data_IF_749955119765
#
_entry.id   IF_749955119765
#
_cell.length_a   1.000
_cell.length_b   1.000
_cell.length_c   1.000
_cell.angle_alpha   90.00
_cell.angle_beta   90.00
_cell.angle_gamma   90.00
#
_symmetry.space_group_name_H-M   'P 1'
#
loop_
_entity.id
_entity.type
_entity.pdbx_description
1 polymer ?
#
# COMPACT_ATOMS: atom_id res chain seq x y z
N UNK A 1 21.35 -12.86 71.97
CA UNK A 1 20.57 -13.94 72.43
C UNK A 1 20.74 -15.24 71.94
N UNK A 2 21.55 -15.76 72.74
CA UNK A 2 21.09 -17.03 73.68
C UNK A 2 22.00 -18.63 73.42
N UNK A 3 22.73 -19.07 73.59
CA UNK A 3 23.47 -19.74 74.64
C UNK A 3 23.25 -20.93 73.74
N UNK A 4 24.41 -21.80 74.30
CA UNK A 4 25.05 -22.84 75.23
C UNK A 4 24.19 -24.04 74.86
N UNK A 5 25.03 -25.72 74.69
CA UNK A 5 26.45 -25.54 76.00
C UNK A 5 26.97 -27.30 75.60
N UNK A 6 27.75 -27.28 75.44
CA UNK A 6 28.70 -28.51 76.53
C UNK A 6 28.02 -29.71 76.93
N UNK A 7 28.66 -30.90 76.88
CA UNK A 7 29.81 -31.70 77.73
C UNK A 7 30.20 -32.57 77.51
N UNK A 8 31.17 -33.55 77.33
CA UNK A 8 31.93 -34.05 78.40
C UNK A 8 31.34 -34.43 78.84
N UNK A 9 32.65 -35.85 79.09
CA UNK A 9 33.01 -36.59 80.45
C UNK A 9 33.75 -38.01 79.72
N UNK A 10 34.65 -38.01 79.55
CA UNK A 10 35.85 -38.21 81.20
C UNK A 10 35.77 -39.52 81.37
N UNK A 11 36.28 -40.52 81.80
CA UNK A 11 37.18 -41.43 83.07
C UNK A 11 37.66 -42.66 82.46
N UNK A 12 39.33 -43.04 82.78
CA UNK A 12 40.22 -42.72 83.84
C UNK A 12 39.62 -44.09 84.22
N UNK A 13 41.27 -44.61 84.24
CA UNK A 13 41.55 -45.45 85.60
C UNK A 13 40.74 -46.89 85.90
N UNK A 14 41.74 -48.12 85.79
CA UNK A 14 42.70 -48.14 86.98
C UNK A 14 43.67 -49.29 86.35
N UNK A 15 44.72 -49.04 86.73
CA UNK A 15 45.47 -50.77 87.22
C UNK A 15 45.41 -51.41 88.24
N UNK A 16 45.18 -52.64 89.04
CA UNK A 16 46.45 -52.77 89.63
C UNK A 16 46.90 -54.36 89.63
N UNK A 17 48.55 -54.74 89.72
CA UNK A 17 49.64 -55.28 90.54
C UNK A 17 49.73 -56.76 90.75
N UNK A 18 50.20 -57.11 90.60
CA UNK A 18 51.56 -58.27 91.65
C UNK A 18 51.03 -59.31 92.02
N UNK A 19 51.59 -60.14 91.18
CA UNK A 19 52.22 -61.63 92.19
C UNK A 19 52.51 -62.69 91.72
N UNK A 20 53.97 -63.10 91.14
CA UNK A 20 54.79 -63.62 91.73
C UNK A 20 55.75 -64.82 91.50
N UNK A 21 57.10 -65.23 91.02
CA UNK A 21 57.57 -65.97 91.64
C UNK A 21 57.38 -67.59 90.42
N UNK A 22 58.33 -67.84 90.17
CA UNK A 22 59.29 -68.86 90.10
C UNK A 22 58.90 -70.17 89.13
N UNK A 23 59.79 -70.35 88.45
CA UNK A 23 60.16 -71.94 87.89
C UNK A 23 60.80 -71.37 86.49
N UNK A 24 62.22 -70.73 86.64
CA UNK A 24 63.34 -70.77 85.38
C UNK A 24 63.95 -72.35 84.80
N UNK A 25 63.42 -72.57 83.80
CA UNK A 25 63.96 -73.03 82.96
C UNK A 25 64.44 -72.65 81.65
N UNK A 26 65.51 -72.64 81.99
CA UNK A 26 66.93 -72.33 80.29
C UNK A 26 66.68 -73.00 79.13
N UNK A 27 65.73 -72.39 78.27
CA UNK A 27 66.12 -73.24 77.03
C UNK A 27 66.89 -72.19 75.87
N UNK A 28 67.53 -72.54 75.22
CA UNK A 28 68.36 -71.50 74.03
C UNK A 28 67.89 -71.17 73.17
N UNK A 29 68.32 -69.72 72.76
CA UNK A 29 67.89 -68.85 71.89
C UNK A 29 68.13 -69.18 70.38
N UNK A 30 67.26 -69.70 69.98
CA UNK A 30 67.79 -70.34 68.58
C UNK A 30 67.98 -68.48 67.64
N UNK A 31 68.98 -67.85 67.22
CA UNK A 31 69.16 -66.88 66.03
C UNK A 31 67.71 -66.94 65.46
N UNK A 32 67.37 -65.40 65.23
CA UNK A 32 65.62 -64.98 64.92
C UNK A 32 66.58 -65.03 63.09
N UNK A 33 65.32 -65.55 62.58
CA UNK A 33 65.43 -65.54 61.08
C UNK A 33 65.53 -64.53 60.80
N UNK A 34 66.05 -64.17 59.83
CA UNK A 34 66.55 -62.86 59.23
C UNK A 34 64.65 -62.18 58.52
N UNK A 35 64.48 -60.96 59.09
CA UNK A 35 63.15 -60.48 58.29
C UNK A 35 63.64 -59.92 56.75
N UNK A 36 63.18 -60.72 56.22
CA UNK A 36 62.97 -60.49 54.58
C UNK A 36 62.02 -59.62 54.41
N UNK A 37 62.72 -58.25 54.13
CA UNK A 37 61.82 -56.74 53.32
C UNK A 37 60.72 -56.75 52.91
N UNK A 38 59.74 -57.03 52.47
CA UNK A 38 58.13 -57.50 51.83
C UNK A 38 58.36 -56.68 50.47
N UNK A 39 59.04 -55.81 50.49
CA UNK A 39 58.75 -55.11 48.86
C UNK A 39 60.17 -55.80 48.42
N UNK A 40 61.30 -56.64 48.67
CA UNK A 40 61.64 -57.72 48.05
C UNK A 40 61.47 -59.04 47.25
N UNK A 41 60.19 -59.02 48.06
CA UNK A 41 59.18 -59.81 47.82
C UNK A 41 58.35 -59.56 46.49
N UNK A 42 57.93 -58.65 46.30
CA UNK A 42 57.33 -57.92 45.18
C UNK A 42 57.98 -58.14 44.04
N UNK A 43 59.00 -57.55 44.20
CA UNK A 43 60.38 -57.26 43.42
C UNK A 43 60.78 -58.71 42.60
N UNK A 44 60.45 -59.94 43.00
CA UNK A 44 60.77 -60.94 42.50
C UNK A 44 60.07 -61.70 41.70
N UNK A 45 58.66 -61.22 42.22
CA UNK A 45 57.52 -62.02 41.33
C UNK A 45 57.35 -61.43 39.90
N UNK A 46 57.80 -62.59 39.01
CA UNK A 46 57.48 -62.22 38.15
C UNK A 46 56.09 -61.75 37.22
N UNK A 47 55.19 -60.86 36.80
CA UNK A 47 53.93 -60.86 36.79
C UNK A 47 53.40 -61.92 36.01
N UNK A 48 53.04 -62.67 37.01
CA UNK A 48 51.57 -64.04 35.97
C UNK A 48 51.51 -63.14 34.31
N UNK A 49 51.75 -64.60 33.35
CA UNK A 49 51.68 -64.13 32.06
C UNK A 49 49.89 -63.90 31.56
N UNK A 50 49.12 -64.25 32.50
CA UNK A 50 47.80 -63.91 32.42
C UNK A 50 47.76 -62.60 33.11
N UNK A 51 48.34 -61.66 34.12
CA UNK A 51 48.34 -60.43 34.36
C UNK A 51 48.70 -59.60 32.99
N UNK A 52 49.44 -59.47 32.48
CA UNK A 52 50.24 -59.30 31.18
C UNK A 52 48.96 -59.41 29.99
N UNK A 53 48.42 -60.23 29.97
CA UNK A 53 47.20 -60.54 29.18
C UNK A 53 46.33 -59.60 29.42
N UNK A 54 45.73 -59.69 30.49
CA UNK A 54 44.79 -58.70 31.32
C UNK A 54 45.09 -56.80 30.58
N UNK A 55 46.25 -56.88 30.88
CA UNK A 55 46.91 -55.88 31.43
C UNK A 55 46.22 -55.28 29.49
N UNK A 56 47.22 -56.21 28.53
CA UNK A 56 46.87 -55.60 26.92
C UNK A 56 46.19 -55.59 26.67
N UNK A 57 44.41 -56.70 26.95
CA UNK A 57 43.28 -56.36 26.82
C UNK A 57 43.20 -55.37 27.00
N UNK A 58 43.14 -54.75 28.35
CA UNK A 58 42.49 -53.47 28.82
C UNK A 58 43.45 -52.47 28.17
N UNK A 59 44.98 -52.35 28.11
CA UNK A 59 44.87 -51.14 27.18
C UNK A 59 44.68 -51.37 25.50
N UNK A 60 44.24 -52.45 24.45
CA UNK A 60 44.00 -52.26 23.72
C UNK A 60 42.47 -51.54 23.80
N UNK A 61 41.51 -51.87 24.78
CA UNK A 61 40.25 -51.65 24.64
C UNK A 61 40.26 -50.12 24.82
N UNK A 62 41.30 -49.64 26.24
CA UNK A 62 41.15 -47.88 26.19
C UNK A 62 41.77 -47.34 24.93
N UNK A 63 42.35 -47.88 23.97
CA UNK A 63 43.07 -47.28 22.76
C UNK A 63 42.15 -47.47 21.94
N UNK A 64 41.30 -48.81 21.48
CA UNK A 64 39.65 -48.78 20.74
C UNK A 64 38.62 -47.94 21.40
N UNK A 65 38.58 -47.58 22.28
CA UNK A 65 37.63 -46.58 23.03
C UNK A 65 38.42 -45.19 22.61
N UNK A 66 39.06 -44.93 22.76
CA UNK A 66 39.99 -43.46 22.17
C UNK A 66 40.40 -43.06 20.71
N UNK A 67 40.03 -44.51 20.30
CA UNK A 67 39.99 -44.31 18.79
C UNK A 67 38.41 -44.36 18.25
N UNK A 68 37.28 -44.54 18.54
CA UNK A 68 36.28 -44.19 18.57
C UNK A 68 35.20 -43.00 18.85
N UNK A 69 36.03 -42.71 20.54
CA UNK A 69 35.53 -41.83 20.64
C UNK A 69 36.64 -40.16 19.83
N UNK A 70 37.81 -40.78 19.23
CA UNK A 70 37.93 -39.59 18.44
C UNK A 70 37.38 -39.24 16.71
N UNK A 71 36.77 -40.78 15.73
CA UNK A 71 35.95 -40.85 15.40
C UNK A 71 34.38 -40.58 15.42
N UNK A 72 33.92 -40.64 16.70
CA UNK A 72 32.69 -40.66 17.08
C UNK A 72 31.76 -39.05 17.27
N UNK A 73 31.23 -39.00 16.20
CA UNK A 73 30.32 -37.61 16.05
C UNK A 73 29.44 -37.27 16.89
N UNK A 74 29.18 -36.10 17.69
CA UNK A 74 27.87 -36.12 18.51
C UNK A 74 27.20 -34.63 17.45
N UNK A 75 25.89 -34.50 17.21
CA UNK A 75 25.21 -33.35 17.24
C UNK A 75 24.89 -32.15 18.58
N UNK A 76 25.78 -31.39 18.37
CA UNK A 76 25.68 -30.06 18.65
C UNK A 76 24.30 -29.28 18.61
N UNK A 77 23.09 -29.16 19.97
CA UNK A 77 21.93 -28.59 19.04
C UNK A 77 21.57 -27.31 19.82
N UNK A 78 21.00 -26.28 19.50
CA UNK A 78 20.65 -25.29 20.44
C UNK A 78 19.29 -25.51 20.51
N UNK A 79 18.62 -25.33 21.87
CA UNK A 79 17.19 -25.10 21.90
C UNK A 79 16.46 -24.32 22.20
N UNK A 80 15.82 -23.63 21.74
CA UNK A 80 15.02 -22.44 21.43
C UNK A 80 13.37 -22.79 21.66
N UNK A 81 12.88 -22.20 21.97
CA UNK A 81 11.59 -22.30 22.91
C UNK A 81 10.94 -21.09 22.06
N UNK A 82 9.60 -21.18 21.28
CA UNK A 82 8.78 -20.79 20.50
C UNK A 82 7.38 -20.53 20.26
N UNK A 83 6.86 -20.17 19.10
CA UNK A 83 5.20 -20.45 18.73
C UNK A 83 5.33 -20.31 17.30
N UNK A 84 4.31 -21.02 16.38
CA UNK A 84 4.36 -21.16 15.42
C UNK A 84 3.44 -19.57 14.83
N UNK A 85 3.87 -18.75 14.12
CA UNK A 85 3.29 -17.55 13.64
C UNK A 85 2.98 -17.78 12.28
N UNK A 86 1.48 -17.02 11.60
CA UNK A 86 2.13 -16.81 10.17
C UNK A 86 2.88 -16.32 9.54
N UNK A 87 2.89 -16.03 8.19
CA UNK A 87 4.05 -14.92 7.36
C UNK A 87 3.20 -14.11 7.34
N UNK A 88 2.18 -13.67 7.47
CA UNK A 88 1.96 -12.46 7.92
C UNK A 88 1.26 -11.77 8.95
N UNK A 89 1.41 -10.88 9.37
CA UNK A 89 0.77 -9.94 10.61
C UNK A 89 -0.58 -10.47 10.43
N UNK A 90 -1.50 -10.21 11.52
CA UNK A 90 -3.15 -10.14 11.65
C UNK A 90 -3.37 -9.23 10.65
N UNK A 91 -4.75 -9.04 9.74
CA UNK A 91 -5.08 -7.84 9.14
C UNK A 91 -5.76 -7.12 9.72
N UNK A 92 -5.69 -5.90 9.93
CA UNK A 92 -6.35 -5.52 10.63
C UNK A 92 -7.49 -4.73 9.55
N UNK A 93 -8.62 -4.65 9.90
CA UNK A 93 -9.38 -3.59 8.58
C UNK A 93 -10.41 -2.89 9.97
N UNK A 94 -9.86 -1.30 9.18
CA UNK A 94 -10.14 -0.30 9.71
C UNK A 94 -10.99 0.92 8.59
N UNK A 95 -11.80 1.60 8.99
CA UNK A 95 -12.35 2.50 7.96
C UNK A 95 -11.79 3.71 7.21
N UNK A 96 -11.82 4.02 6.32
CA UNK A 96 -11.00 5.57 5.79
C UNK A 96 -11.51 6.55 6.17
N UNK A 97 -12.65 6.61 6.55
CA UNK A 97 -13.44 8.15 6.96
C UNK A 97 -14.43 7.63 7.85
N UNK A 98 -14.68 8.40 8.51
CA UNK A 98 -15.82 8.28 9.59
C UNK A 98 -17.48 8.39 9.51
N UNK A 99 -18.06 7.36 10.20
CA UNK A 99 -19.08 6.97 9.69
C UNK A 99 -19.86 5.99 10.90
N UNK A 100 -21.01 5.97 10.76
CA UNK A 100 -21.69 5.20 12.09
C UNK A 100 -21.99 3.78 11.06
N UNK A 101 -22.10 2.38 12.12
CA UNK A 101 -22.11 1.22 11.53
C UNK A 101 -23.52 0.84 11.76
N UNK A 102 -23.86 1.12 10.56
CA UNK A 102 -25.48 0.53 10.29
C UNK A 102 -25.54 -1.16 9.98
N UNK A 103 -24.30 -1.82 9.73
CA UNK A 103 -24.77 -3.13 9.69
C UNK A 103 -23.76 -4.13 9.88
N UNK A 104 -23.39 -4.92 10.73
CA UNK A 104 -22.67 -5.91 10.92
C UNK A 104 -22.83 -7.40 10.09
N UNK A 105 -22.16 -7.79 9.38
CA UNK A 105 -22.08 -8.99 8.67
C UNK A 105 -21.87 -10.40 8.82
N UNK A 106 -20.63 -10.24 9.96
CA UNK A 106 -19.69 -11.10 10.39
C UNK A 106 -19.77 -11.50 11.92
N UNK A 107 -19.23 -12.40 12.37
CA UNK A 107 -19.42 -12.43 13.73
C UNK A 107 -17.51 -13.38 14.06
N UNK A 108 -17.30 -13.05 15.50
CA UNK A 108 -16.20 -13.60 15.71
C UNK A 108 -15.62 -15.01 15.33
N UNK A 109 -14.77 -15.54 14.52
CA UNK A 109 -14.77 -16.86 14.53
C UNK A 109 -15.36 -17.25 12.78
N UNK A 110 -15.92 -16.62 12.42
CA UNK A 110 -16.15 -16.68 11.07
C UNK A 110 -15.18 -16.33 10.08
N UNK A 111 -15.27 -17.70 8.86
CA UNK A 111 -14.40 -17.84 8.11
C UNK A 111 -14.99 -16.65 6.72
N UNK A 112 -14.20 -15.96 6.63
CA UNK A 112 -14.49 -14.80 5.31
C UNK A 112 -13.51 -15.05 3.72
N UNK A 113 -14.19 -14.61 2.64
CA UNK A 113 -13.53 -14.93 1.62
C UNK A 113 -12.72 -13.36 1.35
N UNK A 114 -12.14 -13.13 0.22
CA UNK A 114 -11.47 -11.98 0.07
C UNK A 114 -12.20 -11.19 -1.19
N UNK A 115 -12.83 -9.75 -0.92
CA UNK A 115 -13.64 -9.13 -1.08
C UNK A 115 -15.25 -9.49 -0.49
N UNK A 116 -15.36 -10.15 0.49
CA UNK A 116 -16.20 -10.58 1.34
C UNK A 116 -16.74 -9.11 2.44
N UNK A 117 -18.58 -8.53 2.12
CA UNK A 117 -18.51 -7.80 2.90
C UNK A 117 -18.67 -7.80 4.48
N UNK A 118 -18.17 -7.15 4.96
CA UNK A 118 -17.85 -7.35 6.73
C UNK A 118 -18.73 -6.57 7.30
N UNK A 119 -18.85 -5.45 7.26
CA UNK A 119 -19.36 -4.23 7.86
C UNK A 119 -19.44 -3.37 6.77
N UNK A 120 -21.09 -2.52 7.03
CA UNK A 120 -22.14 -1.48 5.77
C UNK A 120 -21.88 -0.32 7.14
N UNK A 121 -20.97 0.83 6.48
CA UNK A 121 -21.31 2.22 7.64
C UNK A 121 -22.58 2.64 6.82
N UNK A 122 -23.43 3.91 7.29
CA UNK A 122 -24.06 4.18 6.69
C UNK A 122 -23.49 5.79 5.75
N UNK A 123 -23.70 5.00 4.44
CA UNK A 123 -23.24 6.00 3.48
C UNK A 123 -24.66 7.29 2.88
N UNK A 124 -25.53 7.56 3.72
CA UNK A 124 -26.58 8.09 3.29
C UNK A 124 -25.72 9.52 3.18
N UNK A 125 -24.98 10.35 3.85
CA UNK A 125 -24.30 11.37 3.56
C UNK A 125 -23.44 11.27 2.15
N UNK A 126 -22.19 10.47 1.75
CA UNK A 126 -21.22 9.71 1.16
C UNK A 126 -22.28 9.91 -0.65
N UNK A 127 -23.75 8.82 -0.76
CA UNK A 127 -24.79 9.22 -1.86
C UNK A 127 -25.15 10.21 -1.84
N UNK A 128 -25.33 10.79 -1.05
CA UNK A 128 -26.30 12.21 -1.37
C UNK A 128 -25.25 13.04 -2.55
N UNK A 129 -23.96 13.07 -1.82
CA UNK A 129 -22.88 13.99 -2.17
C UNK A 129 -23.12 13.66 -3.28
N UNK A 130 -22.45 12.42 -4.20
CA UNK A 130 -22.21 11.59 -5.20
C UNK A 130 -23.66 12.00 -6.05
N UNK A 131 -24.54 11.87 -5.69
CA UNK A 131 -25.99 12.47 -6.53
C UNK A 131 -25.74 13.79 -6.88
N UNK A 132 -25.16 14.61 -6.19
CA UNK A 132 -25.22 16.07 -6.03
C UNK A 132 -24.06 16.38 -7.24
N UNK A 133 -23.15 16.00 -7.15
CA UNK A 133 -22.03 16.13 -8.27
C UNK A 133 -22.39 15.22 -9.40
N UNK A 134 -23.09 14.15 -9.71
CA UNK A 134 -23.32 13.65 -10.13
C UNK A 134 -24.81 14.21 -11.68
N UNK A 135 -25.21 15.10 -10.71
CA UNK A 135 -26.39 15.79 -11.34
C UNK A 135 -25.86 17.18 -11.96
N UNK A 136 -24.77 17.53 -11.15
CA UNK A 136 -24.28 18.90 -11.63
C UNK A 136 -23.62 18.26 -13.01
N UNK A 137 -22.95 17.27 -12.97
CA UNK A 137 -22.14 17.16 -14.16
C UNK A 137 -22.81 16.68 -15.39
N UNK A 138 -24.19 15.82 -15.12
CA UNK A 138 -25.29 15.40 -15.98
C UNK A 138 -25.61 17.05 -16.39
N UNK A 139 -25.82 18.17 -15.64
CA UNK A 139 -26.78 19.17 -15.91
C UNK A 139 -25.33 19.83 -16.74
N UNK A 140 -24.06 20.09 -16.97
CA UNK A 140 -23.02 20.72 -17.42
C UNK A 140 -22.73 20.26 -18.66
N UNK A 141 -22.78 18.27 -18.42
CA UNK A 141 -22.37 18.06 -20.20
C UNK A 141 -23.89 18.24 -20.95
N UNK A 142 -24.62 17.97 -20.42
CA UNK A 142 -25.94 18.45 -21.55
C UNK A 142 -25.71 20.35 -21.65
N UNK A 143 -25.95 21.36 -21.30
CA UNK A 143 -25.04 22.50 -21.87
C UNK A 143 -23.97 22.25 -22.56
N UNK A 144 -23.26 21.55 -22.70
CA UNK A 144 -22.13 21.63 -23.66
C UNK A 144 -22.55 21.03 -25.04
N UNK A 145 -23.24 20.21 -25.03
CA UNK A 145 -24.26 19.57 -26.19
C UNK A 145 -24.99 20.43 -26.45
N UNK A 146 -25.62 21.24 -25.66
CA UNK A 146 -26.38 22.26 -26.64
C UNK A 146 -25.67 23.36 -27.28
N UNK A 147 -24.60 23.86 -26.60
CA UNK A 147 -23.70 24.69 -27.43
C UNK A 147 -22.71 24.43 -28.83
N UNK A 148 -22.72 23.34 -28.73
CA UNK A 148 -21.88 21.66 -29.52
C UNK A 148 -22.82 21.71 -30.73
N UNK A 149 -24.27 21.26 -30.42
CA UNK A 149 -25.27 21.61 -31.19
C UNK A 149 -25.55 23.14 -32.18
N UNK A 150 -25.45 23.96 -31.43
CA UNK A 150 -25.76 25.55 -32.06
C UNK A 150 -24.40 25.69 -32.66
N UNK A 151 -23.24 25.45 -32.48
CA UNK A 151 -21.91 25.86 -33.01
C UNK A 151 -22.09 25.26 -34.36
N UNK A 152 -22.41 23.72 -34.49
CA UNK A 152 -22.36 22.70 -35.79
C UNK A 152 -23.99 23.15 -36.62
N UNK A 153 -24.86 24.12 -35.90
CA UNK A 153 -25.94 24.20 -36.88
C UNK A 153 -26.84 23.08 -36.68
N UNK A 154 -26.53 22.21 -36.03
CA UNK A 154 -27.37 20.66 -35.94
C UNK A 154 -28.56 20.72 -34.73
N UNK A 155 -29.33 19.80 -35.02
CA UNK A 155 -30.55 19.75 -33.98
C UNK A 155 -30.17 19.09 -32.69
N UNK A 156 -30.51 19.66 -31.73
CA UNK A 156 -30.20 18.96 -30.58
C UNK A 156 -30.91 17.55 -30.12
N UNK A 157 -30.60 16.53 -30.28
CA UNK A 157 -31.25 15.30 -30.49
C UNK A 157 -30.75 14.43 -28.85
N UNK A 158 -31.73 13.44 -28.29
CA UNK A 158 -32.12 13.07 -27.12
C UNK A 158 -31.07 11.86 -27.35
N UNK A 159 -30.20 11.54 -26.10
CA UNK A 159 -29.76 9.97 -26.20
C UNK A 159 -30.15 9.05 -25.17
N UNK A 160 -30.19 7.84 -25.09
CA UNK A 160 -30.23 7.01 -24.18
C UNK A 160 -29.69 6.89 -22.80
N UNK A 161 -30.46 7.14 -21.78
CA UNK A 161 -30.15 7.63 -20.57
C UNK A 161 -29.86 9.11 -20.13
N UNK A 162 -30.49 9.93 -21.25
CA UNK A 162 -30.72 11.46 -20.71
C UNK A 162 -31.82 11.81 -19.62
N UNK A 163 -31.49 12.16 -18.78
CA UNK A 163 -32.93 13.02 -17.87
C UNK A 163 -34.27 13.62 -18.79
N UNK A 164 -34.84 13.38 -18.93
CA UNK A 164 -36.24 13.78 -19.91
C UNK A 164 -36.51 15.75 -19.54
N UNK A 165 -36.58 15.53 -18.26
CA UNK A 165 -36.93 17.43 -17.76
C UNK A 165 -35.63 18.33 -18.22
N UNK A 166 -34.47 17.63 -17.85
CA UNK A 166 -33.54 18.26 -18.14
C UNK A 166 -33.03 18.76 -19.39
N UNK A 167 -33.26 17.75 -20.26
CA UNK A 167 -32.94 17.50 -22.06
C UNK A 167 -34.40 18.47 -22.66
N UNK A 168 -35.69 18.59 -21.84
CA UNK A 168 -36.49 19.69 -22.45
C UNK A 168 -36.04 21.08 -22.11
N UNK A 169 -35.57 20.98 -20.57
CA UNK A 169 -35.41 22.39 -20.44
C UNK A 169 -34.53 23.31 -21.38
N UNK A 170 -33.10 22.31 -21.23
CA UNK A 170 -32.10 22.65 -22.40
C UNK A 170 -32.46 22.71 -24.08
N UNK A 171 -33.33 21.75 -24.31
CA UNK A 171 -33.93 22.05 -25.32
C UNK A 171 -34.69 23.48 -25.89
N UNK A 172 -35.44 23.44 -25.35
CA UNK A 172 -36.18 24.77 -24.82
C UNK A 172 -35.07 25.99 -25.27
N UNK A 173 -33.97 25.92 -24.74
CA UNK A 173 -33.18 26.94 -24.16
C UNK A 173 -32.06 27.08 -25.30
N UNK A 174 -32.28 25.79 -26.11
CA UNK A 174 -31.49 25.85 -27.57
C UNK A 174 -32.27 26.34 -28.61
N UNK A 175 -33.55 26.40 -28.14
CA UNK A 175 -34.86 26.40 -29.46
C UNK A 175 -34.55 27.93 -29.29
N UNK A 176 -34.84 28.55 -28.07
CA UNK A 176 -34.97 30.22 -27.91
C UNK A 176 -34.00 30.83 -28.34
N UNK A 177 -32.33 30.34 -27.98
CA UNK A 177 -31.31 31.12 -28.55
C UNK A 177 -31.14 31.37 -30.16
N UNK A 178 -31.42 30.13 -30.66
CA UNK A 178 -31.23 29.74 -31.91
C UNK A 178 -32.34 30.79 -32.96
N UNK A 179 -33.33 30.66 -32.28
CA UNK A 179 -34.63 31.63 -32.24
C UNK A 179 -34.15 33.29 -32.41
N UNK A 180 -33.76 33.99 -31.70
CA UNK A 180 -33.31 34.58 -31.50
C UNK A 180 -32.06 35.48 -32.18
N UNK A 181 -31.81 34.16 -32.55
CA UNK A 181 -30.20 34.66 -33.24
C UNK A 181 -30.44 34.58 -34.59
N UNK A 182 -31.68 33.91 -35.02
CA UNK A 182 -31.70 33.64 -36.33
C UNK A 182 -32.60 35.16 -37.04
N UNK A 183 -33.74 35.43 -36.13
CA UNK A 183 -34.90 36.65 -35.89
C UNK A 183 -33.47 38.14 -36.36
N UNK A 184 -32.27 37.96 -35.59
CA UNK A 184 -31.34 39.43 -35.32
C UNK A 184 -30.98 38.77 -37.11
N UNK A 185 -30.86 37.72 -37.40
CA UNK A 185 -29.78 37.51 -38.81
C UNK A 185 -30.84 37.95 -39.80
N UNK A 186 -31.93 37.26 -40.05
CA UNK A 186 -32.96 38.06 -40.76
C UNK A 186 -33.61 39.85 -41.08
N UNK A 187 -33.56 40.08 -39.46
CA UNK A 187 -33.24 41.37 -39.60
C UNK A 187 -32.56 42.16 -40.43
N UNK A 188 -31.18 41.90 -40.01
CA UNK A 188 -29.79 42.90 -40.84
C UNK A 188 -30.26 42.22 -42.30
N UNK A 189 -30.53 40.80 -43.09
CA UNK A 189 -30.93 40.57 -44.14
C UNK A 189 -31.51 41.51 -44.87
N UNK A 190 -32.41 41.66 -44.17
CA UNK A 190 -33.53 42.30 -44.98
C UNK A 190 -33.13 43.91 -45.16
N UNK A 191 -32.59 44.33 -43.92
CA UNK A 191 -31.97 45.60 -44.40
C UNK A 191 -31.24 45.68 -45.58
N UNK A 192 -30.29 44.66 -45.84
CA UNK A 192 -29.17 44.65 -46.89
C UNK A 192 -29.76 44.36 -48.25
N UNK A 193 -30.90 43.84 -48.16
CA UNK A 193 -31.85 43.88 -49.68
C UNK A 193 -32.52 44.83 -49.82
N UNK A 194 -33.07 45.59 -48.78
CA UNK A 194 -33.71 47.32 -48.82
C UNK A 194 -33.25 48.13 -48.99
N UNK A 195 -31.34 48.05 -49.00
CA UNK A 195 -30.21 48.83 -50.11
C UNK A 195 -29.83 48.39 -51.08
N UNK A 196 -29.93 47.50 -51.48
CA UNK A 196 -29.60 46.48 -52.65
C UNK A 196 -31.02 46.92 -53.79
N UNK A 197 -32.35 47.22 -53.48
CA UNK A 197 -33.22 47.68 -54.21
C UNK A 197 -33.70 49.27 -54.29
N UNK A 198 -32.83 50.07 -53.37
CA UNK A 198 -32.23 51.12 -53.53
C UNK A 198 -31.19 51.89 -54.19
N UNK A 199 -30.03 50.79 -54.78
CA UNK A 199 -29.39 50.90 -55.10
C UNK A 199 -29.69 50.99 -56.35
N UNK A 200 -30.28 49.69 -56.20
CA UNK A 200 -30.53 49.28 -57.78
C UNK A 200 -31.82 50.61 -58.41
N UNK A 201 -32.46 51.35 -57.87
CA UNK A 201 -32.95 52.32 -58.61
C UNK A 201 -32.50 53.67 -58.72
N UNK A 202 -31.41 54.30 -57.92
CA UNK A 202 -30.51 54.96 -57.85
C UNK A 202 -29.34 54.49 -59.21
N UNK A 203 -29.18 53.59 -59.18
CA UNK A 203 -28.81 53.07 -60.66
C UNK A 203 -29.29 53.19 -61.69
N UNK A 204 -30.50 53.03 -62.04
CA UNK A 204 -31.37 53.27 -62.94
C UNK A 204 -31.73 54.56 -63.22
N UNK A 205 -31.37 55.72 -62.33
CA UNK A 205 -31.34 56.98 -62.14
C UNK A 205 -30.17 57.53 -63.00
N UNK A 206 -29.17 57.14 -62.54
CA UNK A 206 -27.76 57.11 -62.91
C UNK A 206 -27.47 57.15 -64.90
N UNK A 207 -28.08 55.88 -64.92
CA UNK A 207 -27.96 55.31 -66.30
C UNK A 207 -28.73 56.19 -67.99
N UNK A 208 -30.45 56.24 -66.78
CA UNK A 208 -31.03 57.37 -67.36
C UNK A 208 -30.23 58.58 -67.49
N UNK A 209 -29.49 59.48 -66.79
CA UNK A 209 -28.63 60.68 -66.60
C UNK A 209 -27.46 60.63 -67.78
N UNK A 210 -26.75 59.53 -67.84
CA UNK A 210 -25.72 59.33 -68.10
C UNK A 210 -26.17 58.78 -70.01
N UNK A 211 -27.38 58.55 -70.32
CA UNK A 211 -27.94 58.47 -71.48
C UNK A 211 -28.36 59.97 -72.26
N UNK A 212 -28.82 60.61 -71.09
CA UNK A 212 -29.57 61.80 -71.55
C UNK A 212 -28.25 62.46 -71.46
N UNK A 213 -27.59 63.01 -70.82
CA UNK A 213 -26.46 64.33 -70.81
C UNK A 213 -25.41 64.13 -72.21
N UNK A 214 -25.45 63.50 -73.41
CA UNK A 214 -25.02 63.39 -74.35
C UNK A 214 -25.58 64.53 -74.72
N UNK A 215 -27.42 64.35 -75.25
CA UNK A 215 -27.63 65.50 -75.70
C UNK A 215 -27.86 66.18 -75.49
N UNK A 216 -28.02 66.82 -74.04
CA UNK A 216 -27.78 68.16 -73.51
C UNK A 216 -26.64 68.89 -73.53
N UNK A 217 -25.52 68.05 -73.83
CA UNK A 217 -24.34 68.89 -74.04
C UNK A 217 -24.36 68.93 -75.88
N UNK A 218 -24.46 67.96 -76.79
CA UNK A 218 -24.39 68.32 -78.03
C UNK A 218 -25.56 69.42 -78.51
N UNK A 219 -26.92 69.71 -77.70
CA UNK A 219 -27.73 71.09 -78.26
C UNK A 219 -26.89 72.10 -78.15
N UNK A 220 -26.20 72.03 -76.00
CA UNK A 220 -25.34 73.17 -75.89
C UNK A 220 -24.48 73.47 -77.21
N UNK A 221 -23.73 73.14 -77.34
CA UNK A 221 -22.66 72.92 -78.03
C UNK A 221 -23.27 73.56 -79.48
N UNK A 222 -24.48 72.87 -80.13
CA UNK A 222 -24.83 73.38 -81.43
C UNK A 222 -25.03 74.54 -81.19
N UNK A 223 -26.46 75.00 -79.92
CA UNK A 223 -26.63 76.44 -80.03
C UNK A 223 -25.09 77.56 -79.87
N UNK A 224 -24.67 77.11 -78.94
CA UNK A 224 -23.14 78.23 -78.77
C UNK A 224 -22.48 78.27 -80.23
N UNK A 225 -22.34 77.51 -81.31
CA UNK A 225 -21.70 77.73 -82.63
C UNK A 225 -22.80 78.29 -83.15
N UNK A 226 -23.94 78.19 -83.69
CA UNK A 226 -24.90 79.17 -84.17
C UNK A 226 -25.25 80.66 -83.35
N UNK A 227 -25.10 80.63 -82.41
CA UNK A 227 -24.59 82.14 -81.60
C UNK A 227 -23.50 82.98 -81.90
N UNK A 228 -22.16 82.16 -82.11
CA UNK A 228 -21.35 83.01 -82.71
C UNK A 228 -21.43 83.25 -83.72
N UNK A 229 -22.29 82.47 -84.89
CA UNK A 229 -22.27 82.97 -86.07
C UNK A 229 -23.59 83.86 -86.37
N UNK A 230 -24.64 84.44 -85.52
CA UNK A 230 -25.10 85.55 -85.28
C UNK A 230 -26.53 85.00 -85.37
N UNK A 231 -26.68 83.27 -85.63
CA UNK A 231 -28.35 82.96 -86.18
C UNK A 231 -28.74 83.04 -84.73
N UNK A 232 -28.61 82.72 -83.81
CA UNK A 232 -29.47 82.52 -82.64
C UNK A 232 -29.04 83.88 -81.30
N UNK A 233 -29.87 84.06 -80.46
CA UNK A 233 -29.64 84.93 -79.28
C UNK A 233 -28.65 84.21 -78.30
N UNK A 234 -27.90 85.23 -77.77
CA UNK A 234 -26.65 84.71 -77.07
C UNK A 234 -27.65 83.99 -75.47
N UNK A 235 -28.34 84.49 -75.37
CA UNK A 235 -29.01 83.87 -73.96
C UNK A 235 -29.75 82.97 -73.97
N UNK A 236 -29.95 82.44 -75.37
CA UNK A 236 -30.89 81.13 -75.43
C UNK A 236 -29.90 79.86 -75.53
N UNK A 237 -28.33 80.13 -76.11
CA UNK A 237 -27.49 79.77 -75.55
C UNK A 237 -27.14 79.15 -74.44
N UNK A 238 -26.66 80.50 -73.38
CA UNK A 238 -26.16 80.52 -72.23
C UNK A 238 -27.66 79.39 -71.63
N UNK A 239 -28.21 79.99 -71.68
CA UNK A 239 -30.00 79.03 -70.91
C UNK A 239 -29.62 77.37 -70.95
N UNK A 240 -29.16 76.93 -72.75
CA UNK A 240 -28.88 75.55 -72.96
C UNK A 240 -27.65 75.07 -72.32
N UNK A 241 -26.25 76.17 -72.24
CA UNK A 241 -25.39 75.76 -71.46
C UNK A 241 -25.74 75.67 -70.10
N UNK A 242 -26.49 76.31 -69.45
CA UNK A 242 -26.79 76.17 -67.46
C UNK A 242 -27.15 74.99 -67.63
N UNK A 243 -28.27 74.66 -68.52
CA UNK A 243 -28.76 72.90 -68.44
C UNK A 243 -27.77 72.20 -68.45
N UNK A 244 -27.20 71.92 -69.68
CA UNK A 244 -25.92 70.82 -69.85
C UNK A 244 -25.43 70.75 -68.25
N UNK A 245 -24.59 72.32 -67.56
CA UNK A 245 -23.96 72.14 -66.58
C UNK A 245 -25.09 71.65 -65.51
N UNK A 246 -25.62 71.93 -65.31
CA UNK A 246 -26.98 71.98 -64.09
C UNK A 246 -27.17 69.56 -64.42
N UNK A 247 -27.27 68.64 -65.74
CA UNK A 247 -27.56 67.71 -66.24
C UNK A 247 -26.17 67.10 -65.62
N UNK A 248 -24.92 67.69 -66.09
CA UNK A 248 -23.96 67.21 -65.53
C UNK A 248 -23.57 67.22 -64.08
N UNK A 249 -23.53 68.26 -63.37
CA UNK A 249 -23.80 68.15 -61.83
C UNK A 249 -24.75 66.71 -61.30
N UNK A 250 -26.07 66.98 -61.52
CA UNK A 250 -27.02 66.32 -61.35
C UNK A 250 -26.36 64.82 -61.62
N UNK A 251 -25.93 64.28 -62.88
CA UNK A 251 -24.86 63.26 -62.74
C UNK A 251 -23.72 63.10 -61.77
N UNK A 252 -23.14 63.73 -61.52
CA UNK A 252 -22.02 63.56 -60.52
C UNK A 252 -22.71 63.35 -59.25
N UNK A 253 -23.81 64.17 -58.73
CA UNK A 253 -23.89 63.93 -57.40
C UNK A 253 -25.25 62.45 -57.46
N UNK A 254 -25.73 61.98 -58.78
CA UNK A 254 -25.87 60.58 -58.46
C UNK A 254 -25.37 59.46 -58.47
N UNK A 255 -24.00 59.53 -59.14
CA UNK A 255 -22.83 58.74 -59.00
C UNK A 255 -22.42 58.62 -57.66
N UNK A 256 -22.47 59.91 -56.79
CA UNK A 256 -21.77 60.01 -55.44
C UNK A 256 -22.99 59.35 -54.34
N UNK A 257 -24.25 59.70 -55.23
CA UNK A 257 -24.92 58.88 -54.34
C UNK A 257 -25.35 56.86 -54.16
N UNK A 258 -24.80 56.05 -55.46
CA UNK A 258 -24.46 55.02 -55.92
C UNK A 258 -22.97 54.63 -55.17
N UNK A 259 -22.37 55.85 -55.23
CA UNK A 259 -21.22 55.02 -54.19
C UNK A 259 -21.21 55.31 -52.68
N UNK A 260 -22.33 55.99 -52.33
CA UNK A 260 -22.49 56.05 -50.70
C UNK A 260 -23.47 54.98 -50.14
N UNK A 261 -24.39 54.21 -51.23
CA UNK A 261 -24.99 52.56 -51.68
C UNK A 261 -24.07 51.68 -51.15
N UNK A 262 -23.36 51.70 -52.03
CA UNK A 262 -21.96 50.73 -51.97
C UNK A 262 -21.24 51.17 -50.99
N UNK A 263 -21.06 51.82 -50.64
CA UNK A 263 -20.30 51.84 -48.88
C UNK A 263 -21.31 51.31 -47.81
N UNK A 264 -22.53 51.78 -47.87
CA UNK A 264 -23.55 51.70 -46.63
C UNK A 264 -23.60 49.81 -47.03
N UNK A 265 -23.79 49.44 -48.03
CA UNK A 265 -23.81 47.88 -48.19
C UNK A 265 -23.11 47.28 -47.53
N UNK A 266 -21.72 47.02 -48.20
CA UNK A 266 -20.33 47.17 -47.58
C UNK A 266 -20.07 46.74 -46.32
N UNK A 267 -20.86 47.88 -45.22
CA UNK A 267 -21.06 48.16 -43.53
C UNK A 267 -22.01 47.45 -43.07
N UNK A 268 -22.94 47.53 -44.12
CA UNK A 268 -24.11 46.39 -43.46
C UNK A 268 -23.59 44.86 -43.63
N UNK A 269 -22.88 44.70 -44.66
CA UNK A 269 -22.26 43.31 -44.61
C UNK A 269 -21.05 42.74 -43.85
N UNK A 270 -20.20 43.65 -43.65
CA UNK A 270 -19.99 43.44 -42.50
C UNK A 270 -20.47 43.39 -41.11
N UNK A 271 -21.43 43.94 -40.79
CA UNK A 271 -22.11 44.16 -39.76
C UNK A 271 -22.83 42.60 -39.64
N UNK A 272 -23.37 42.05 -40.85
CA UNK A 272 -23.74 40.32 -40.54
C UNK A 272 -22.36 39.70 -40.33
N UNK A 273 -21.16 39.74 -40.93
CA UNK A 273 -20.59 39.04 -40.46
C UNK A 273 -20.04 39.22 -38.96
N UNK A 274 -20.12 40.16 -38.62
CA UNK A 274 -19.91 40.56 -37.38
C UNK A 274 -20.61 40.01 -36.21
N UNK A 275 -22.19 40.02 -36.89
CA UNK A 275 -22.99 39.22 -35.93
C UNK A 275 -22.77 37.85 -35.99
N UNK A 276 -22.48 37.27 -36.84
CA UNK A 276 -22.19 35.96 -36.70
C UNK A 276 -20.98 35.44 -36.31
N UNK A 277 -19.76 36.04 -36.23
CA UNK A 277 -18.55 36.03 -35.86
C UNK A 277 -18.74 36.07 -34.19
N UNK A 278 -19.56 37.36 -33.93
CA UNK A 278 -19.63 37.25 -32.27
C UNK A 278 -20.54 36.48 -31.64
N UNK A 279 -21.86 36.03 -32.10
CA UNK A 279 -22.27 34.79 -31.48
C UNK A 279 -21.25 33.43 -31.66
N UNK A 280 -20.47 33.09 -32.41
CA UNK A 280 -19.73 31.60 -32.39
C UNK A 280 -18.50 31.87 -31.11
N UNK A 281 -18.31 33.23 -31.36
CA UNK A 281 -17.11 33.59 -30.24
C UNK A 281 -17.90 33.30 -29.09
N UNK A 282 -19.22 34.20 -28.25
CA UNK A 282 -19.58 33.98 -27.56
C UNK A 282 -19.61 32.26 -26.91
N UNK A 283 -20.62 31.58 -27.95
CA UNK A 283 -20.24 30.45 -27.75
C UNK A 283 -19.09 29.46 -27.53
N UNK A 284 -18.49 29.92 -28.09
CA UNK A 284 -16.98 29.06 -27.53
C UNK A 284 -16.52 29.13 -26.53
N UNK A 285 -16.46 30.47 -26.18
CA UNK A 285 -16.43 30.97 -24.51
C UNK A 285 -17.20 30.15 -23.48
N UNK A 286 -18.51 30.16 -23.62
CA UNK A 286 -19.17 29.61 -22.84
C UNK A 286 -18.92 27.76 -23.08
N UNK A 287 -18.80 27.29 -23.97
CA UNK A 287 -17.84 26.32 -23.97
C UNK A 287 -17.20 25.65 -23.33
N UNK A 288 -15.68 26.97 -23.41
CA UNK A 288 -14.68 26.87 -22.66
C UNK A 288 -14.95 26.44 -21.20
N UNK A 289 -15.85 27.51 -20.57
CA UNK A 289 -15.83 27.84 -19.27
C UNK A 289 -17.13 25.96 -18.58
N UNK A 290 -17.71 25.89 -19.71
CA UNK A 290 -18.29 24.31 -18.98
C UNK A 290 -17.39 23.12 -19.25
N UNK A 291 -16.42 22.92 -20.13
CA UNK A 291 -15.36 22.44 -20.50
C UNK A 291 -14.29 22.46 -19.18
N UNK A 292 -13.97 23.69 -18.76
CA UNK A 292 -13.47 23.47 -17.08
C UNK A 292 -13.94 23.24 -16.28
N UNK A 293 -15.75 23.32 -16.00
CA UNK A 293 -16.34 22.85 -14.88
C UNK A 293 -16.49 21.48 -15.20
N UNK A 294 -16.74 21.12 -16.27
CA UNK A 294 -16.42 19.38 -16.77
C UNK A 294 -14.97 18.97 -16.00
N UNK A 295 -14.30 19.07 -16.11
CA UNK A 295 -12.80 19.05 -15.93
C UNK A 295 -12.45 18.92 -14.21
N UNK A 296 -13.86 20.13 -13.66
CA UNK A 296 -13.42 19.93 -12.09
C UNK A 296 -14.63 19.01 -11.55
N UNK A 297 -15.39 18.39 -12.01
CA UNK A 297 -16.19 18.10 -11.56
C UNK A 297 -16.53 16.28 -11.84
N UNK A 298 -15.73 16.00 -12.80
CA UNK A 298 -15.52 14.75 -13.29
C UNK A 298 -14.61 14.48 -12.07
N UNK A 299 -13.30 14.87 -11.45
CA UNK A 299 -12.71 14.24 -10.68
C UNK A 299 -13.18 14.16 -9.25
N UNK A 300 -14.15 15.03 -8.81
CA UNK A 300 -15.47 15.35 -7.97
C UNK A 300 -16.06 14.24 -7.59
N UNK A 301 -16.63 13.77 -8.71
CA UNK A 301 -17.77 12.52 -8.37
C UNK A 301 -16.83 11.24 -8.62
N UNK A 302 -15.62 11.27 -9.19
CA UNK A 302 -14.46 9.98 -9.08
C UNK A 302 -14.54 9.87 -7.32
N UNK A 303 -13.99 10.89 -6.65
CA UNK A 303 -13.90 10.98 -5.42
C UNK A 303 -15.32 10.86 -4.59
N UNK A 304 -15.82 11.50 -5.03
CA UNK A 304 -17.22 11.08 -4.19
C UNK A 304 -17.73 9.55 -4.15
N UNK A 305 -17.66 8.76 -5.05
CA UNK A 305 -18.01 7.43 -5.31
C UNK A 305 -16.79 6.69 -4.82
N UNK A 306 -15.70 7.13 -4.97
CA UNK A 306 -14.65 6.67 -3.71
C UNK A 306 -15.01 6.26 -2.66
N UNK A 307 -15.50 7.57 -1.82
CA UNK A 307 -15.73 7.70 -0.54
C UNK A 307 -17.10 6.74 0.01
N UNK A 308 -18.27 7.23 -0.65
CA UNK A 308 -19.47 6.19 -0.94
C UNK A 308 -18.55 4.94 -1.03
N UNK A 309 -17.82 4.25 -1.97
CA UNK A 309 -17.55 2.70 -2.11
C UNK A 309 -16.63 2.33 -0.58
N UNK A 310 -16.21 3.14 0.30
CA UNK A 310 -15.52 3.02 1.23
C UNK A 310 -16.31 2.92 2.91
N UNK A 311 -17.68 3.20 2.15
CA UNK A 311 -18.34 3.15 3.10
C UNK A 311 -18.90 1.42 3.56
N UNK A 312 -18.35 0.82 2.70
CA UNK A 312 -18.54 -0.85 2.77
C UNK A 312 -16.99 -1.56 3.11
N UNK A 313 -16.85 -1.99 4.36
CA UNK A 313 -15.76 -2.71 4.49
C UNK A 313 -15.85 -4.19 4.11
N UNK A 314 -14.81 -4.51 3.44
CA UNK A 314 -14.56 -5.73 2.83
C UNK A 314 -13.22 -6.05 3.12
N UNK A 315 -13.37 -8.18 3.50
CA UNK A 315 -11.91 -8.67 3.43
C UNK A 315 -11.16 -8.28 2.72
N UNK A 316 -9.78 -7.44 2.81
CA UNK A 316 -8.49 -7.67 2.05
C UNK A 316 -7.84 -8.85 1.25
N UNK A 317 -8.22 -10.33 1.92
CA UNK A 317 -8.06 -11.52 1.89
C UNK A 317 -9.07 -12.59 2.64
N UNK A 318 -9.08 -14.08 2.04
CA UNK A 318 -9.27 -15.42 2.77
C UNK A 318 -8.63 -15.58 4.05
N UNK A 319 -9.80 -15.90 5.13
CA UNK A 319 -9.14 -15.96 6.43
C UNK A 319 -9.73 -15.71 7.52
N UNK A 320 -9.90 -15.86 9.08
CA UNK A 320 -11.14 -16.53 10.10
C UNK A 320 -10.74 -14.77 11.02
N UNK A 321 -12.11 -14.20 11.17
CA UNK A 321 -12.23 -13.11 12.22
C UNK A 321 -11.65 -13.13 13.78
N UNK A 322 -10.80 -12.60 13.89
CA UNK A 322 -10.43 -13.01 15.13
C UNK A 322 -11.21 -12.30 16.44
N UNK A 323 -10.69 -10.88 16.35
CA UNK A 323 -11.46 -10.21 17.21
C UNK A 323 -11.92 -8.99 16.78
N UNK A 324 -13.64 -8.70 17.06
CA UNK A 324 -14.46 -7.73 16.98
C UNK A 324 -14.21 -6.25 17.58
N UNK A 325 -13.85 -5.26 17.52
CA UNK A 325 -14.00 -4.10 18.19
C UNK A 325 -15.41 -3.22 18.03
N UNK A 326 -15.65 -3.68 17.46
CA UNK A 326 -17.31 -3.17 17.52
C UNK A 326 -18.41 -3.46 17.13
N UNK A 327 -19.30 -3.81 17.75
CA UNK A 327 -19.93 -5.41 17.90
C UNK A 327 -21.68 -4.54 18.36
N UNK A 328 -21.38 -3.10 18.30
CA UNK A 328 -23.02 -2.78 18.59
C UNK A 328 -23.13 -1.59 17.10
N UNK A 329 -24.23 -2.39 16.51
CA UNK A 329 -24.99 -1.16 15.20
C UNK A 329 -25.31 0.12 15.84
N UNK A 330 -25.41 1.22 14.87
CA UNK A 330 -25.16 2.67 15.60
C UNK A 330 -23.95 3.06 16.22
N UNK A 331 -23.13 2.31 16.45
CA UNK A 331 -21.84 2.85 16.74
C UNK A 331 -20.75 3.58 16.19
N UNK A 332 -20.46 4.54 16.59
CA UNK A 332 -19.50 5.57 15.44
C UNK A 332 -18.11 5.18 15.42
N UNK A 333 -17.83 4.96 14.25
CA UNK A 333 -16.22 4.59 13.78
C UNK A 333 -15.37 5.98 13.42
N UNK A 334 -14.41 5.69 14.26
CA UNK A 334 -13.15 7.04 13.30
C UNK A 334 -12.78 6.73 12.35
N UNK A 335 -11.55 7.28 11.21
CA UNK A 335 -11.01 7.39 10.73
C UNK A 335 -9.11 6.12 11.13
N UNK A 336 -8.77 4.93 10.96
CA UNK A 336 -8.05 4.37 11.67
C UNK A 336 -8.35 3.25 12.54
N UNK A 337 -9.18 3.75 12.96
CA UNK A 337 -10.19 2.50 14.22
C UNK A 337 -10.42 1.43 13.42
N UNK A 338 -9.45 0.78 14.36
CA UNK A 338 -9.88 -1.10 14.25
C UNK A 338 -11.37 -1.23 14.48
N UNK A 339 -11.62 -1.95 13.41
CA UNK A 339 -13.13 -2.25 13.79
C UNK A 339 -13.37 -3.76 13.67
N UNK A 340 -12.33 -4.67 13.19
CA UNK A 340 -11.87 -5.87 13.21
C UNK A 340 -10.42 -6.03 12.57
N UNK A 341 -10.50 -7.66 13.39
CA UNK A 341 -8.99 -8.47 13.23
C UNK A 341 -9.19 -9.34 11.90
N UNK A 342 -8.10 -10.16 10.96
CA UNK A 342 -8.27 -11.02 10.05
C UNK A 342 -7.32 -11.97 9.99
N UNK A 343 -7.41 -13.01 10.81
CA UNK A 343 -6.67 -13.78 10.49
C UNK A 343 -6.34 -14.60 9.19
N UNK A 344 -5.26 -14.62 8.65
CA UNK A 344 -5.41 -15.17 6.95
C UNK A 344 -5.74 -17.33 7.67
N UNK A 345 -5.74 -17.83 6.47
CA UNK A 345 -6.31 -19.04 6.69
C UNK A 345 -4.89 -19.81 5.91
N UNK A 346 -4.75 -19.67 4.88
CA UNK A 346 -3.88 -20.25 3.99
C UNK A 346 -2.27 -20.17 4.24
N UNK A 347 -2.35 -19.68 4.97
CA UNK A 347 -0.39 -18.64 5.03
C UNK A 347 0.44 -20.02 5.45
N UNK A 348 1.80 -19.52 4.77
CA UNK A 348 2.91 -20.71 5.24
C UNK A 348 3.04 -20.58 6.93
N UNK A 349 3.38 -21.46 8.08
CA UNK A 349 3.84 -21.11 9.05
C UNK A 349 4.94 -21.18 9.66
N UNK A 350 5.26 -20.18 10.02
CA UNK A 350 6.96 -20.06 10.73
C UNK A 350 6.90 -20.41 12.02
N UNK A 351 8.19 -20.80 12.42
CA UNK A 351 8.34 -21.03 14.17
C UNK A 351 9.10 -20.15 14.44
N UNK A 352 8.76 -18.82 14.60
CA UNK A 352 9.16 -17.87 15.87
C UNK A 352 9.88 -18.09 17.17
N UNK A 353 10.93 -18.18 17.53
CA UNK A 353 11.96 -18.98 18.22
C UNK A 353 12.56 -17.87 19.44
N UNK A 354 13.09 -17.83 20.41
CA UNK A 354 13.51 -17.08 21.46
C UNK A 354 15.01 -18.21 21.70
N UNK A 355 16.02 -17.58 20.57
CA UNK A 355 17.46 -18.23 21.17
C UNK A 355 18.22 -17.92 22.57
N UNK A 356 18.78 -18.67 23.45
CA UNK A 356 19.55 -17.67 24.52
C UNK A 356 20.65 -17.33 23.57
N UNK A 357 20.98 -16.54 24.57
CA UNK A 357 22.43 -15.42 24.38
C UNK A 357 23.62 -16.26 23.83
N UNK A 358 23.63 -17.62 24.83
CA UNK A 358 24.62 -18.46 24.43
C UNK A 358 24.84 -19.28 23.43
N UNK A 359 23.75 -19.44 22.85
CA UNK A 359 23.97 -20.29 21.54
C UNK A 359 23.96 -19.39 20.36
N UNK A 360 23.52 -18.50 20.51
CA UNK A 360 23.01 -17.00 19.14
C UNK A 360 24.76 -16.87 18.17
N UNK A 361 25.63 -16.98 18.94
CA UNK A 361 27.04 -16.55 18.64
C UNK A 361 27.08 -17.71 17.34
N UNK A 362 26.75 -19.72 18.06
CA UNK A 362 26.72 -20.24 17.03
C UNK A 362 25.71 -20.90 15.73
N UNK A 363 24.67 -20.33 15.86
CA UNK A 363 23.45 -19.68 14.94
C UNK A 363 23.71 -19.00 13.85
N UNK A 364 23.22 -19.45 12.35
CA UNK A 364 23.79 -18.88 11.26
C UNK A 364 22.60 -19.16 10.47
N UNK A 365 22.26 -17.80 9.52
CA UNK A 365 20.55 -18.32 8.64
C UNK A 365 21.36 -19.51 7.31
N UNK A 366 20.53 -20.50 6.80
CA UNK A 366 20.23 -21.42 6.03
C UNK A 366 20.75 -23.03 7.40
N UNK A 367 20.83 -22.68 8.37
CA UNK A 367 21.01 -23.60 9.24
C UNK A 367 20.17 -24.59 9.61
N UNK A 368 19.99 -26.30 9.01
CA UNK A 368 18.64 -27.23 9.53
C UNK A 368 18.17 -27.16 10.98
N UNK A 369 16.74 -26.96 10.84
CA UNK A 369 16.54 -27.10 12.23
C UNK A 369 15.45 -28.34 12.51
N UNK A 370 15.10 -29.11 13.89
CA UNK A 370 13.99 -29.75 14.27
C UNK A 370 13.50 -28.95 14.97
N UNK A 371 11.98 -28.82 14.61
CA UNK A 371 10.55 -28.13 15.20
C UNK A 371 9.84 -29.36 16.02
N UNK A 372 9.87 -29.46 16.97
CA UNK A 372 9.04 -30.34 17.85
C UNK A 372 7.73 -29.50 18.34
N UNK A 373 6.59 -29.82 18.05
CA UNK A 373 5.25 -29.67 18.35
C UNK A 373 4.81 -30.09 20.22
N UNK A 374 4.73 -29.00 20.83
CA UNK A 374 4.30 -29.11 22.44
C UNK A 374 2.69 -29.79 22.38
N UNK A 375 2.13 -29.51 21.36
CA UNK A 375 0.55 -30.41 21.56
C UNK A 375 0.62 -31.71 20.94
N UNK A 376 1.90 -32.25 20.62
CA UNK A 376 2.36 -33.07 19.64
C UNK A 376 3.40 -34.17 20.39
N UNK A 377 3.06 -35.18 20.73
CA UNK A 377 4.19 -35.92 21.45
C UNK A 377 5.44 -36.60 20.14
N UNK A 378 6.86 -35.97 19.84
CA UNK A 378 7.54 -36.16 19.12
C UNK A 378 7.85 -37.86 18.89
N UNK A 379 7.95 -37.91 20.20
CA UNK A 379 7.86 -39.99 20.09
C UNK A 379 7.18 -40.48 19.24
N UNK A 380 6.17 -40.38 18.92
CA UNK A 380 5.00 -40.69 18.11
C UNK A 380 4.81 -39.98 16.72
N UNK A 381 4.70 -38.86 16.57
CA UNK A 381 4.34 -37.92 15.86
C UNK A 381 5.30 -37.66 14.84
N UNK A 382 6.39 -37.18 15.11
CA UNK A 382 8.02 -37.05 14.34
C UNK A 382 8.21 -36.11 14.97
N UNK A 383 9.42 -34.96 14.10
CA UNK A 383 9.61 -33.95 14.19
C UNK A 383 9.15 -33.35 12.84
N UNK A 384 9.03 -32.01 12.87
CA UNK A 384 9.08 -31.08 11.14
C UNK A 384 10.35 -30.78 11.35
N UNK A 385 10.95 -30.77 10.00
CA UNK A 385 12.12 -30.24 9.26
C UNK A 385 11.66 -28.87 8.53
N UNK A 386 12.74 -27.86 9.19
CA UNK A 386 12.61 -26.75 8.80
C UNK A 386 14.51 -25.81 8.89
N UNK A 387 14.12 -24.85 8.42
CA UNK A 387 15.52 -23.95 7.77
C UNK A 387 15.45 -22.52 8.71
N UNK A 388 16.58 -22.17 9.33
CA UNK A 388 16.78 -20.86 9.48
C UNK A 388 16.76 -19.79 8.91
N UNK A 389 15.81 -18.78 8.79
CA UNK A 389 16.15 -17.73 7.26
C UNK A 389 16.00 -16.72 7.79
N UNK A 390 16.04 -16.16 9.61
CA UNK A 390 16.21 -14.54 10.05
C UNK A 390 16.55 -14.61 11.32
N UNK A 391 17.71 -14.35 11.71
CA UNK A 391 18.05 -14.19 12.97
C UNK A 391 18.09 -12.63 13.54
N UNK A 392 17.42 -12.22 14.48
CA UNK A 392 17.14 -10.50 14.76
C UNK A 392 18.59 -10.22 14.99
N UNK A 393 18.91 -8.87 14.93
CA UNK A 393 20.75 -8.58 15.23
C UNK A 393 20.26 -7.70 16.70
N UNK A 394 19.20 -7.72 17.25
CA UNK A 394 19.26 -7.12 18.63
C UNK A 394 18.32 -8.03 19.84
N UNK A 395 18.63 -8.07 20.82
CA UNK A 395 18.33 -8.76 21.88
C UNK A 395 17.08 -8.21 22.37
N UNK A 396 16.26 -9.19 22.68
CA UNK A 396 14.37 -8.73 23.42
C UNK A 396 15.10 -9.00 24.77
N UNK A 397 14.77 -8.17 25.41
CA UNK A 397 14.79 -8.27 27.08
C UNK A 397 13.01 -8.93 27.24
N UNK A 398 13.32 -9.59 28.25
CA UNK A 398 11.42 -10.26 28.28
C UNK A 398 10.97 -9.29 29.04
N UNK A 399 9.74 -9.29 28.28
CA UNK A 399 8.87 -7.96 29.11
C UNK A 399 8.51 -8.10 30.34
N UNK A 400 8.54 -7.12 31.09
CA UNK A 400 8.48 -6.74 32.47
C UNK A 400 6.64 -7.18 32.59
N UNK A 401 6.46 -7.86 32.94
CA UNK A 401 5.15 -7.95 33.48
C UNK A 401 4.54 -6.72 34.24
N UNK A 402 3.78 -6.03 34.14
CA UNK A 402 3.89 -4.84 34.87
C UNK A 402 2.53 -5.50 36.00
N UNK A 403 2.79 -6.50 36.93
CA UNK A 403 1.81 -6.21 37.78
C UNK A 403 2.31 -5.50 38.92
N UNK A 404 1.42 -4.99 39.30
CA UNK A 404 1.11 -3.33 40.36
C UNK A 404 1.78 -4.27 41.81
N UNK A 405 2.53 -3.25 42.06
CA UNK A 405 2.50 -3.14 43.72
C UNK A 405 3.92 -4.03 44.40
N UNK A 406 4.85 -3.53 44.81
CA UNK A 406 5.44 -3.33 46.25
C UNK A 406 7.04 -4.13 45.70
N UNK A 407 7.88 -3.41 46.47
CA UNK A 407 9.25 -3.42 46.40
C UNK A 407 10.14 -4.60 46.70
N UNK A 408 10.50 -5.59 45.91
CA UNK A 408 11.52 -6.16 46.44
C UNK A 408 12.61 -6.09 44.96
N UNK A 409 14.43 -5.62 45.15
CA UNK A 409 15.00 -5.60 44.32
C UNK A 409 15.58 -6.75 44.42
N UNK A 410 14.61 -7.84 43.66
CA UNK A 410 14.84 -9.08 43.04
C UNK A 410 16.15 -8.51 41.40
N UNK A 411 17.18 -9.49 41.41
CA UNK A 411 18.21 -9.41 40.44
C UNK A 411 17.59 -9.31 38.95
N UNK A 412 17.95 -8.96 37.73
CA UNK A 412 17.03 -9.25 36.64
C UNK A 412 17.72 -10.53 35.88
N UNK A 413 17.12 -11.87 36.44
CA UNK A 413 17.07 -13.03 35.81
C UNK A 413 16.48 -13.62 34.58
N UNK A 414 16.78 -12.57 33.74
CA UNK A 414 15.57 -12.68 32.33
C UNK A 414 17.33 -12.59 31.55
N UNK A 415 17.44 -13.83 31.34
CA UNK A 415 19.07 -13.90 30.20
C UNK A 415 18.57 -12.99 28.90
N UNK A 416 19.43 -12.20 28.15
CA UNK A 416 18.73 -11.85 26.98
C UNK A 416 19.04 -12.94 25.78
N UNK A 417 17.78 -12.87 24.88
CA UNK A 417 16.93 -13.27 24.05
C UNK A 417 17.24 -13.25 22.79
N UNK A 418 17.66 -13.64 21.53
CA UNK A 418 17.37 -13.44 20.45
C UNK A 418 16.29 -14.70 19.61
N UNK A 419 15.29 -12.97 18.93
CA UNK A 419 14.10 -13.64 17.60
C UNK A 419 14.72 -14.52 16.93
N UNK A 420 14.47 -15.97 16.45
CA UNK A 420 14.76 -16.28 15.05
C UNK A 420 13.56 -16.70 14.44
N UNK A 421 13.54 -16.39 13.32
CA UNK A 421 12.22 -16.91 12.40
C UNK A 421 13.06 -18.45 11.71
N UNK A 422 12.23 -19.69 11.82
CA UNK A 422 12.17 -20.59 10.91
C UNK A 422 11.15 -20.79 10.40
N UNK A 423 11.71 -21.30 8.75
CA UNK A 423 10.68 -21.58 7.84
C UNK A 423 10.42 -23.52 8.00
N UNK A 424 9.52 -23.68 8.09
CA UNK A 424 8.55 -25.02 8.18
C UNK A 424 8.81 -25.78 6.77
N UNK A 425 9.31 -26.69 6.61
CA UNK A 425 9.79 -27.26 4.88
C UNK A 425 7.76 -28.13 4.86
N UNK A 426 7.44 -28.71 5.70
CA UNK A 426 6.52 -29.06 5.88
C UNK A 426 5.43 -28.37 7.10
N UNK A 427 4.17 -27.72 6.03
CA UNK A 427 3.03 -27.11 6.50
C UNK A 427 2.00 -28.29 7.39
N UNK A 428 2.03 -29.61 7.34
CA UNK A 428 1.34 -30.47 8.33
C UNK A 428 2.67 -31.99 8.84
N UNK A 429 2.26 -32.22 10.17
CA UNK A 429 2.69 -33.45 10.30
C UNK A 429 1.70 -34.22 10.42
N UNK A 430 2.57 -35.73 9.57
CA UNK A 430 1.97 -37.20 9.37
C UNK A 430 2.07 -37.74 10.42
N UNK A 431 1.29 -38.42 10.66
CA UNK A 431 1.41 -39.59 11.88
C UNK A 431 1.86 -40.74 11.03
N UNK A 432 2.59 -42.00 11.65
CA UNK A 432 2.85 -43.20 11.26
C UNK A 432 1.83 -43.93 10.70
N UNK A 433 0.32 -43.42 11.19
CA UNK A 433 -1.33 -44.08 10.55
C UNK A 433 -0.87 -43.36 9.08
N UNK A 434 -0.20 -42.47 8.87
CA UNK A 434 -0.96 -41.48 7.68
C UNK A 434 -1.90 -40.52 7.52
N UNK A 435 -2.59 -40.39 9.05
CA UNK A 435 -3.43 -39.04 9.21
C UNK A 435 -2.75 -37.42 8.96
N UNK A 436 -3.11 -36.96 8.95
CA UNK A 436 -2.39 -35.33 8.94
C UNK A 436 -2.72 -34.83 9.50
N UNK A 437 -2.38 -34.24 10.64
CA UNK A 437 -2.13 -33.54 11.96
C UNK A 437 -2.09 -31.82 11.61
N UNK A 438 -3.19 -31.38 11.70
CA UNK A 438 -2.91 -30.22 11.55
C UNK A 438 -2.53 -28.97 12.28
N UNK A 439 -1.66 -28.46 11.92
CA UNK A 439 -0.76 -27.42 12.67
C UNK A 439 -1.61 -26.27 12.91
N UNK A 440 -1.80 -25.71 13.64
CA UNK A 440 -2.60 -23.85 13.33
C UNK A 440 -1.15 -22.57 14.41
N UNK A 441 -1.58 -21.37 14.09
CA UNK A 441 -0.95 -20.54 14.84
C UNK A 441 -1.31 -20.67 16.06
N UNK A 442 -0.25 -20.09 16.70
CA UNK A 442 0.11 -19.61 18.22
C UNK A 442 0.13 -21.08 18.82
N UNK A 443 0.56 -22.01 18.29
CA UNK A 443 0.91 -24.18 19.02
C UNK A 443 2.43 -23.76 19.43
N UNK A 444 2.86 -24.00 20.78
CA UNK A 444 4.20 -23.45 21.52
C UNK A 444 5.06 -25.06 20.32
N UNK A 445 6.40 -24.59 20.32
CA UNK A 445 6.96 -25.24 19.65
C UNK A 445 8.59 -24.88 20.25
N UNK A 446 9.35 -26.33 20.27
CA UNK A 446 10.53 -26.23 20.71
C UNK A 446 11.52 -26.79 19.79
N UNK A 447 12.18 -25.73 19.00
CA UNK A 447 13.16 -26.28 18.33
C UNK A 447 14.24 -26.27 18.41
N UNK A 448 15.52 -27.46 17.67
CA UNK A 448 16.47 -27.75 17.78
C UNK A 448 17.20 -27.35 16.94
N UNK A 449 18.61 -26.90 16.59
CA UNK A 449 19.49 -26.08 15.59
C UNK A 449 20.42 -26.35 15.45
N UNK A 450 20.53 -27.34 14.47
CA UNK A 450 22.15 -27.83 14.77
C UNK A 450 22.81 -27.01 14.37
N UNK A 451 23.84 -26.73 15.30
CA UNK A 451 25.12 -25.81 15.15
C UNK A 451 26.19 -26.76 14.67
N UNK A 452 26.44 -27.69 14.35
CA UNK A 452 27.38 -28.48 13.38
C UNK A 452 27.85 -29.84 14.17
N UNK A 453 28.59 -30.80 14.56
CA UNK A 453 29.14 -31.90 15.13
C UNK A 453 30.60 -31.76 15.76
N UNK A 454 30.75 -32.59 17.05
CA UNK A 454 31.89 -32.40 18.00
C UNK A 454 32.50 -34.23 18.08
N UNK A 455 33.80 -34.04 18.35
CA UNK A 455 34.08 -35.28 18.44
C UNK A 455 33.57 -35.86 19.73
N UNK A 456 33.27 -37.29 20.95
CA UNK A 456 33.00 -37.32 22.00
C UNK A 456 34.53 -37.21 22.24
N UNK A 457 35.60 -37.30 22.19
CA UNK A 457 36.88 -37.11 22.87
C UNK A 457 36.95 -35.75 22.92
N UNK A 458 36.52 -34.57 22.12
CA UNK A 458 36.15 -32.84 22.38
C UNK A 458 35.59 -32.57 23.08
N UNK A 459 34.48 -33.62 23.55
CA UNK A 459 33.18 -32.98 24.63
C UNK A 459 33.86 -33.38 25.62
N UNK A 460 34.74 -34.85 25.53
CA UNK A 460 34.75 -35.76 27.22
C UNK A 460 36.64 -34.81 27.68
N UNK A 461 36.91 -33.58 27.00
CA UNK A 461 37.97 -32.91 27.21
C UNK A 461 37.98 -31.23 27.35
N UNK A 462 36.20 -31.24 27.28
CA UNK A 462 35.75 -29.75 26.77
C UNK A 462 36.14 -29.44 28.59
N UNK A 463 35.49 -29.57 29.73
CA UNK A 463 36.15 -29.41 31.08
C UNK A 463 37.25 -29.20 31.20
N UNK A 464 37.90 -30.07 31.05
CA UNK A 464 39.92 -29.81 31.21
C UNK A 464 40.16 -28.58 30.63
N UNK A 465 39.83 -28.62 28.88
CA UNK A 465 39.99 -27.72 28.33
C UNK A 465 39.76 -25.99 29.20
N UNK A 466 38.50 -26.23 29.64
CA UNK A 466 38.12 -24.94 30.21
C UNK A 466 38.82 -24.71 31.50
N UNK A 467 38.92 -25.66 32.69
CA UNK A 467 39.79 -25.22 33.75
C UNK A 467 41.15 -25.04 33.59
N UNK A 468 41.93 -25.59 32.41
CA UNK A 468 43.09 -25.31 32.02
C UNK A 468 43.64 -23.34 31.45
N UNK A 469 42.25 -23.35 30.87
CA UNK A 469 42.07 -21.93 30.02
C UNK A 469 42.05 -21.06 31.54
N UNK A 470 41.36 -21.15 32.50
CA UNK A 470 40.71 -20.06 33.64
C UNK A 470 42.17 -20.54 34.56
N UNK A 471 42.71 -21.50 35.06
CA UNK A 471 44.28 -21.74 35.68
C UNK A 471 45.19 -21.00 34.94
N UNK A 472 44.94 -20.83 33.84
CA UNK A 472 46.25 -20.15 32.92
C UNK A 472 45.65 -18.45 33.17
N UNK A 473 44.77 -18.08 33.14
CA UNK A 473 44.73 -16.54 33.11
C UNK A 473 44.34 -16.17 34.82
N UNK A 474 45.50 -16.13 35.28
CA UNK A 474 45.55 -15.28 36.58
C UNK A 474 45.37 -13.60 36.21
N UNK A 475 44.61 -13.22 36.85
CA UNK A 475 44.41 -11.62 37.36
C UNK A 475 45.40 -11.02 37.73
#
# INVERSE_FOLDING_TARGET
MTTMSSNQTSTAAAAPSHADLSGATVIPLRPPKRWHDPLSRIERQDPSTAGRMVLRAVSVLVLVLIVWAAFGKLDIIASADGKLAPQTLVKIVQPSEAGVVKELLVREGDTVKAGQVLARLDATLASADKTGVSSDLGTQKMQARRIEAELSGKPMLAHAGDDALLFAQVQRQYQARRGAFNDSLEQEKALLQKMEFEKKSAGETLAKLEQTLPTYQAAAKNLAELSREGYVPTRQSDDKGREAIEKAKDLDAQRSTVAALNSAMAAQRQKLSQLHSTYKSELERELAEIRAKLGQLQPSLDKSSYREGQMVLRAPQDGVIKDLATTTTGAVVQPGAVVLTLVPKDELLFADVNIKNEDVGFVAVGQSAKVKLAAYPFQRHGMLSGTVIHISADASEPARAEEGGGGSKGQPSGSASYKARIRLDQQALNDPQGKRLHIAPGMQVVVEINQGKRTVLEYLLSPVHKAVSEAARER
#
